data_IF_705585837469
#
_entry.id   IF_705585837469
#
_cell.length_a   1.000
_cell.length_b   1.000
_cell.length_c   1.000
_cell.angle_alpha   90.00
_cell.angle_beta   90.00
_cell.angle_gamma   90.00
#
_symmetry.space_group_name_H-M   'P 1'
#
loop_
_entity.id
_entity.type
_entity.pdbx_description
1 polymer ?
#
# COMPACT_ATOMS: atom_id res chain seq x y z
N UNK A 1 -17.76 -18.86 -1.92
CA UNK A 1 -18.33 -18.32 -1.02
C UNK A 1 -17.33 -16.71 -1.25
N UNK A 2 -17.48 -15.74 -0.56
CA UNK A 2 -16.66 -14.67 -0.57
C UNK A 2 -16.00 -14.92 1.20
N UNK A 3 -14.74 -14.98 1.17
CA UNK A 3 -14.15 -14.57 2.18
C UNK A 3 -13.16 -13.96 2.80
N UNK A 4 -13.20 -12.86 1.34
CA UNK A 4 -11.88 -11.94 2.01
C UNK A 4 -12.50 -10.22 1.79
N UNK A 5 -12.49 -9.44 2.25
CA UNK A 5 -13.44 -7.74 1.70
C UNK A 5 -12.21 -6.73 1.93
N UNK A 6 -12.28 -6.45 1.22
CA UNK A 6 -11.34 -4.68 0.96
C UNK A 6 -12.29 -3.47 1.10
N UNK A 7 -12.62 -2.84 1.90
CA UNK A 7 -12.90 -1.72 2.32
C UNK A 7 -12.23 -0.15 1.91
N UNK A 8 -12.90 0.09 0.58
CA UNK A 8 -11.64 1.37 -0.51
C UNK A 8 -12.84 2.09 -0.62
N UNK A 9 -11.96 2.99 -1.21
CA UNK A 9 -13.08 4.09 -2.05
C UNK A 9 -12.54 5.90 -1.82
N UNK A 10 -12.76 6.46 -1.98
CA UNK A 10 -12.28 8.02 -1.88
C UNK A 10 -11.49 8.00 -0.87
N UNK A 11 -11.26 8.25 0.69
CA UNK A 11 -11.31 7.78 1.85
C UNK A 11 -12.57 7.61 2.22
N UNK A 12 -12.33 6.28 2.84
CA UNK A 12 -13.21 5.28 3.48
C UNK A 12 -13.86 6.06 5.02
N UNK A 13 -12.83 6.53 5.68
CA UNK A 13 -12.29 6.83 7.34
C UNK A 13 -13.24 8.04 7.48
N UNK A 14 -13.60 9.17 6.41
CA UNK A 14 -14.86 9.78 6.35
C UNK A 14 -15.61 9.72 6.64
N UNK A 15 -16.00 8.02 6.23
CA UNK A 15 -17.67 7.93 6.39
C UNK A 15 -17.94 7.75 7.58
N UNK A 16 -19.13 8.19 8.22
CA UNK A 16 -19.21 7.52 9.34
C UNK A 16 -19.70 6.04 9.72
N UNK A 17 -19.57 5.68 11.05
CA UNK A 17 -19.65 4.67 11.56
C UNK A 17 -18.84 2.97 10.51
N UNK A 18 -17.48 3.53 10.13
CA UNK A 18 -16.43 2.68 9.57
C UNK A 18 -16.42 1.77 10.46
N UNK A 19 -15.94 1.43 11.75
CA UNK A 19 -16.05 0.54 12.52
C UNK A 19 -16.94 -0.30 12.80
N UNK A 20 -18.53 -0.08 13.08
CA UNK A 20 -19.53 -0.68 13.10
C UNK A 20 -19.78 -1.35 11.97
N UNK A 21 -19.42 -0.87 10.71
CA UNK A 21 -19.69 -1.74 9.52
C UNK A 21 -18.41 -2.99 9.34
N UNK A 22 -17.34 -2.67 9.68
CA UNK A 22 -15.90 -4.10 10.01
C UNK A 22 -16.69 -4.95 10.96
N UNK A 23 -17.07 -4.36 11.59
CA UNK A 23 -17.47 -5.39 12.85
C UNK A 23 -18.83 -6.73 12.52
N UNK A 24 -19.82 -5.30 11.29
CA UNK A 24 -20.93 -5.99 10.73
C UNK A 24 -20.53 -7.20 9.57
N UNK A 25 -19.40 -6.90 9.06
CA UNK A 25 -19.25 -7.75 7.78
C UNK A 25 -18.24 -8.99 8.42
N UNK A 26 -17.38 -8.42 9.84
CA UNK A 26 -16.87 -9.96 10.37
C UNK A 26 -17.97 -10.85 10.71
N UNK A 27 -19.00 -10.46 11.42
CA UNK A 27 -20.27 -11.31 11.95
C UNK A 27 -20.71 -12.29 10.68
N UNK A 28 -20.55 -11.57 9.59
CA UNK A 28 -20.94 -12.85 8.07
C UNK A 28 -20.23 -14.03 8.68
N UNK A 29 -21.10 -15.12 8.21
CA UNK A 29 -20.46 -16.47 8.46
C UNK A 29 -19.29 -16.59 6.94
N UNK A 30 -18.44 -17.26 6.97
CA UNK A 30 -17.40 -17.63 6.01
C UNK A 30 -16.42 -16.14 5.82
N UNK A 31 -16.65 -14.84 6.11
CA UNK A 31 -15.77 -13.90 5.71
C UNK A 31 -14.49 -14.32 6.83
N UNK A 32 -13.24 -15.03 6.70
CA UNK A 32 -12.08 -14.97 6.88
C UNK A 32 -11.25 -13.14 7.19
N UNK A 33 -11.27 -12.57 6.13
CA UNK A 33 -10.47 -11.39 6.39
C UNK A 33 -11.40 -9.88 6.13
N UNK A 34 -11.25 -8.66 6.39
CA UNK A 34 -11.55 -7.42 6.20
C UNK A 34 -10.29 -6.96 6.51
N UNK A 35 -9.95 -6.00 5.13
CA UNK A 35 -8.62 -4.97 5.01
C UNK A 35 -9.44 -3.67 4.72
N UNK A 36 -8.34 -2.72 5.40
CA UNK A 36 -9.30 -1.09 5.06
C UNK A 36 -7.89 -0.82 3.88
N UNK A 37 -8.18 0.23 2.86
CA UNK A 37 -7.78 0.78 2.57
C UNK A 37 -7.82 2.91 2.85
N UNK A 38 -6.45 3.83 3.51
CA UNK A 38 -6.69 4.58 3.95
C UNK A 38 -4.98 5.71 3.51
N UNK A 39 -5.56 6.86 3.40
CA UNK A 39 -4.41 7.96 3.47
C UNK A 39 -3.72 8.20 4.92
N UNK A 40 -4.43 7.37 6.04
CA UNK A 40 -3.81 7.53 6.86
C UNK A 40 -4.03 8.70 7.89
N UNK A 41 -4.81 9.57 7.57
CA UNK A 41 -4.76 11.18 8.20
C UNK A 41 -6.14 11.42 9.66
N UNK A 42 -6.79 10.25 9.53
CA UNK A 42 -7.88 9.94 10.59
C UNK A 42 -7.39 8.65 11.04
N UNK A 43 -6.73 8.25 11.52
CA UNK A 43 -5.87 6.67 11.89
C UNK A 43 -5.71 7.00 13.36
N UNK A 44 -4.78 8.34 13.40
CA UNK A 44 -5.13 8.26 15.11
C UNK A 44 -5.77 8.93 15.86
N UNK A 45 -7.10 8.88 15.64
CA UNK A 45 -8.69 9.05 16.15
C UNK A 45 -9.16 7.55 15.91
N UNK A 46 -9.42 6.96 15.28
CA UNK A 46 -9.74 5.54 14.66
C UNK A 46 -9.24 4.46 14.83
N UNK A 47 -8.01 4.49 15.29
CA UNK A 47 -7.41 2.80 15.19
C UNK A 47 -7.94 1.84 15.98
N UNK A 48 -7.99 2.67 17.56
CA UNK A 48 -8.30 1.64 18.40
C UNK A 48 -10.25 1.15 18.15
N UNK A 49 -10.51 1.71 17.57
CA UNK A 49 -12.26 1.17 17.29
C UNK A 49 -11.78 0.32 15.96
N UNK A 50 -11.59 0.46 14.89
CA UNK A 50 -11.18 -0.01 14.10
C UNK A 50 -10.49 -1.64 14.26
N UNK A 51 -9.65 -1.56 15.08
CA UNK A 51 -8.58 -3.20 15.85
C UNK A 51 -9.60 -3.68 16.45
N UNK A 52 -10.88 -2.63 17.32
CA UNK A 52 -12.25 -3.45 18.25
C UNK A 52 -12.93 -3.79 17.50
N UNK A 53 -12.99 -3.45 16.18
CA UNK A 53 -14.58 -4.08 15.32
C UNK A 53 -14.10 -5.22 14.83
N UNK A 54 -12.41 -5.60 14.18
CA UNK A 54 -11.86 -6.69 14.00
C UNK A 54 -11.20 -6.54 13.10
N UNK A 55 -10.74 -5.30 12.31
CA UNK A 55 -9.81 -4.94 11.28
C UNK A 55 -8.69 -5.79 11.23
N UNK A 56 -8.67 -6.64 9.56
CA UNK A 56 -7.05 -7.60 10.12
C UNK A 56 -6.06 -6.81 9.62
N UNK A 57 -6.67 -5.95 8.69
CA UNK A 57 -4.79 -5.77 7.59
C UNK A 57 -5.63 -4.04 7.10
N UNK A 58 -4.53 -3.06 7.24
CA UNK A 58 -4.51 -1.90 7.07
C UNK A 58 -3.42 -1.95 5.81
N UNK A 59 -4.11 -0.80 4.98
CA UNK A 59 -2.96 -0.32 4.11
C UNK A 59 -3.24 0.96 4.19
N UNK A 60 -2.05 1.67 3.89
CA UNK A 60 -2.00 3.45 4.35
C UNK A 60 -1.15 3.68 2.92
N UNK A 61 -2.01 4.74 2.29
CA UNK A 61 -0.92 5.25 1.42
C UNK A 61 -0.06 6.40 1.64
N UNK A 62 1.23 5.70 1.05
CA UNK A 62 2.22 6.96 1.55
C UNK A 62 3.07 7.36 0.25
N UNK A 63 3.54 8.23 -0.49
CA UNK A 63 3.87 8.14 -1.51
C UNK A 63 5.54 9.01 -1.13
N UNK A 64 5.58 9.78 -0.41
CA UNK A 64 6.94 10.16 -0.29
C UNK A 64 6.82 10.98 1.62
N UNK A 65 7.71 11.20 1.98
CA UNK A 65 7.92 11.97 3.42
C UNK A 65 8.63 13.17 3.20
N UNK A 66 9.04 13.64 2.13
CA UNK A 66 9.54 14.94 1.63
C UNK A 66 7.84 15.79 1.79
N UNK A 67 7.69 16.69 2.56
CA UNK A 67 6.38 17.50 2.83
C UNK A 67 6.22 18.25 1.93
N UNK A 68 7.45 19.27 0.63
CA UNK A 68 6.52 19.76 -0.53
C UNK A 68 6.51 18.74 -1.63
N UNK A 69 6.82 17.44 -1.58
CA UNK A 69 6.28 16.44 -2.49
C UNK A 69 4.79 15.80 -1.96
N UNK A 70 4.80 15.60 -0.93
CA UNK A 70 3.04 15.07 -0.17
C UNK A 70 2.73 16.36 -0.92
N UNK A 71 2.38 17.50 -0.58
CA UNK A 71 1.48 18.44 -0.85
C UNK A 71 1.62 18.58 -2.35
N UNK A 72 2.77 18.71 -3.14
CA UNK A 72 2.61 18.34 -4.58
C UNK A 72 1.91 17.23 -5.33
N UNK A 73 1.82 16.25 -4.73
CA UNK A 73 1.13 15.02 -4.92
C UNK A 73 -0.75 14.84 -4.43
N UNK A 74 -0.27 15.21 -3.37
CA UNK A 74 -1.69 15.34 -2.38
C UNK A 74 -2.48 16.29 -2.59
N UNK A 75 -1.77 17.33 -2.70
CA UNK A 75 -2.69 18.74 -2.70
C UNK A 75 -3.03 19.41 -1.73
N UNK A 76 -2.19 18.70 -0.84
CA UNK A 76 -2.85 18.72 1.52
C UNK A 76 -1.68 18.97 1.95
N UNK A 77 -1.59 19.41 3.15
CA UNK A 77 -0.23 19.81 3.68
C UNK A 77 -0.76 18.76 4.69
N UNK A 78 -0.94 17.68 4.85
CA UNK A 78 -1.41 16.69 6.25
C UNK A 78 -0.44 15.19 6.28
N UNK A 79 0.79 15.79 6.17
CA UNK A 79 1.95 14.65 5.69
C UNK A 79 2.29 14.17 7.41
N UNK A 80 1.90 15.07 8.48
CA UNK A 80 2.39 14.69 9.77
C UNK A 80 1.34 14.00 10.87
N UNK A 81 -0.30 14.45 9.63
CA UNK A 81 -1.43 13.58 10.06
C UNK A 81 -1.52 12.00 10.16
N UNK A 82 -0.80 12.07 8.35
CA UNK A 82 -0.25 10.21 7.53
C UNK A 82 0.56 9.92 8.70
N UNK A 83 1.69 10.30 9.12
CA UNK A 83 2.89 9.64 9.96
C UNK A 83 2.00 9.76 11.25
N UNK A 84 1.66 10.48 11.76
CA UNK A 84 1.04 10.21 13.40
C UNK A 84 -0.02 9.06 13.13
N UNK A 85 -0.77 9.04 12.07
CA UNK A 85 -1.89 7.52 11.67
C UNK A 85 -1.01 6.54 11.51
N UNK A 86 -0.04 6.47 10.68
CA UNK A 86 1.00 5.36 10.78
C UNK A 86 1.48 4.65 12.17
N UNK A 87 2.13 5.92 13.26
CA UNK A 87 2.85 5.22 14.51
C UNK A 87 1.80 5.19 15.21
N UNK A 88 0.04 5.30 15.47
CA UNK A 88 -0.65 4.49 16.03
C UNK A 88 -0.87 3.39 15.21
N UNK A 89 -2.00 3.11 14.37
CA UNK A 89 -1.36 1.60 13.62
C UNK A 89 -0.31 0.77 14.26
N UNK A 90 1.01 0.64 14.50
CA UNK A 90 2.01 0.32 14.71
C UNK A 90 1.63 0.01 16.10
N UNK A 91 1.05 0.16 16.94
CA UNK A 91 0.57 0.28 18.58
C UNK A 91 -0.41 -1.59 18.47
N UNK A 92 -0.98 -1.42 17.13
CA UNK A 92 -1.98 -3.13 17.17
C UNK A 92 -1.59 -4.10 16.50
N UNK A 93 -0.67 -4.82 17.04
CA UNK A 93 0.20 -6.27 16.04
C UNK A 93 -1.08 -6.98 15.69
N UNK A 94 -1.95 -6.98 16.10
CA UNK A 94 -3.09 -7.88 15.48
C UNK A 94 -3.76 -7.35 13.91
N UNK A 95 -2.88 -6.09 14.02
CA UNK A 95 -3.90 -5.60 12.12
C UNK A 95 -2.68 -5.62 11.47
N UNK A 96 -2.51 -6.42 10.60
CA UNK A 96 -1.16 -6.25 9.71
C UNK A 96 -1.16 -5.00 8.73
N UNK A 97 0.06 -4.46 8.93
CA UNK A 97 0.07 -3.15 8.79
C UNK A 97 0.88 -3.19 7.18
N UNK A 98 0.58 -2.50 6.32
CA UNK A 98 1.19 -1.87 4.75
C UNK A 98 1.27 -0.09 4.47
N UNK A 99 2.04 0.13 4.04
CA UNK A 99 2.32 1.35 3.29
C UNK A 99 2.33 0.80 1.57
N UNK A 100 1.62 1.48 0.87
CA UNK A 100 1.61 1.72 -0.12
C UNK A 100 2.24 2.68 -0.89
N UNK A 101 3.32 2.64 -1.57
CA UNK A 101 3.90 3.54 -2.40
C UNK A 101 3.68 3.58 -3.81
N UNK A 102 3.04 4.61 -4.64
CA UNK A 102 3.35 4.94 -6.11
C UNK A 102 4.38 5.69 -6.33
N UNK A 103 5.41 4.84 -7.05
CA UNK A 103 6.78 5.09 -7.65
C UNK A 103 6.28 6.77 -8.82
N UNK A 104 6.48 7.40 -8.63
CA UNK A 104 6.29 8.61 -9.67
C UNK A 104 7.32 8.98 -10.02
N UNK A 105 8.46 8.87 -9.72
CA UNK A 105 9.84 8.94 -10.51
C UNK A 105 9.58 10.87 -10.66
N UNK A 106 10.08 11.23 -9.46
CA UNK A 106 9.67 12.51 -9.13
C UNK A 106 11.07 12.72 -7.96
N UNK A 107 11.77 13.74 -8.15
CA UNK A 107 12.73 13.80 -7.34
C UNK A 107 12.48 13.97 -6.00
N UNK A 108 11.17 15.09 -5.14
CA UNK A 108 11.16 14.80 -3.99
C UNK A 108 10.48 13.41 -3.41
N UNK A 109 10.47 11.90 -4.05
CA UNK A 109 10.31 10.90 -3.60
C UNK A 109 11.71 9.81 -3.44
N UNK A 110 12.17 10.21 -2.08
CA UNK A 110 12.78 9.18 -1.99
C UNK A 110 12.40 8.05 -1.17
N UNK A 111 12.11 7.12 -2.50
CA UNK A 111 11.49 5.38 -1.78
C UNK A 111 12.45 4.55 -1.01
N UNK A 112 14.17 5.21 -0.95
CA UNK A 112 14.85 4.38 0.33
C UNK A 112 14.25 4.46 1.86
N UNK A 113 13.25 6.02 1.94
CA UNK A 113 13.47 6.97 3.09
C UNK A 113 11.66 5.88 3.57
N UNK A 114 10.95 5.63 2.32
CA UNK A 114 10.12 4.82 2.48
C UNK A 114 10.12 3.12 3.09
N UNK A 115 10.98 2.69 2.15
CA UNK A 115 11.53 1.19 2.24
C UNK A 115 11.88 1.15 4.01
N UNK A 116 12.25 2.05 4.15
CA UNK A 116 12.74 1.57 5.80
C UNK A 116 11.93 1.84 6.89
N UNK A 117 10.75 1.89 6.59
CA UNK A 117 9.52 1.22 7.50
C UNK A 117 9.97 -0.11 7.61
N UNK A 118 9.91 -0.52 6.43
CA UNK A 118 10.07 -2.25 6.86
C UNK A 118 10.88 -2.53 7.17
N UNK A 119 12.43 -2.08 7.31
CA UNK A 119 13.63 -2.08 7.68
C UNK A 119 13.55 -1.65 9.54
N UNK A 120 12.75 -0.58 9.95
CA UNK A 120 12.59 -0.72 11.22
C UNK A 120 11.53 -1.13 12.03
N UNK A 121 10.58 -1.84 11.31
CA UNK A 121 9.47 -1.94 11.94
C UNK A 121 8.76 -3.26 11.29
N UNK A 122 7.69 -4.11 11.75
CA UNK A 122 6.66 -5.64 11.03
C UNK A 122 6.05 -4.83 10.06
N UNK A 123 6.62 -3.30 9.48
CA UNK A 123 5.58 -3.35 7.87
C UNK A 123 5.98 -3.74 7.15
N UNK A 124 5.05 -3.95 6.25
CA UNK A 124 5.43 -4.33 4.74
C UNK A 124 5.50 -2.57 3.89
N UNK A 125 6.15 -3.07 3.08
CA UNK A 125 6.22 -1.56 2.29
C UNK A 125 5.97 -2.07 0.80
N UNK A 126 4.95 -1.93 -0.03
CA UNK A 126 4.38 -2.05 -1.48
C UNK A 126 5.10 -0.68 -2.16
N UNK A 127 5.88 -1.36 -3.52
CA UNK A 127 5.75 -0.43 -4.70
C UNK A 127 4.76 -1.14 -5.32
N UNK A 128 3.58 0.42 -5.75
CA UNK A 128 2.93 -0.42 -6.63
C UNK A 128 2.99 0.63 -8.18
N UNK A 129 3.30 -0.08 -9.18
CA UNK A 129 3.48 0.08 -10.62
C UNK A 129 2.31 1.55 -11.22
N UNK A 130 3.06 2.34 -11.45
CA UNK A 130 1.97 3.56 -11.97
C UNK A 130 1.36 3.33 -13.15
N UNK A 131 0.07 3.38 -12.99
CA UNK A 131 -0.70 3.67 -14.42
C UNK A 131 -0.43 5.01 -14.77
N UNK A 132 -0.67 4.97 -16.36
CA UNK A 132 -0.64 6.72 -16.67
C UNK A 132 -2.03 6.50 -17.24
N UNK A 133 -2.80 6.71 -15.84
CA UNK A 133 -4.51 7.29 -16.51
C UNK A 133 -4.84 8.09 -15.26
N UNK A 134 -5.51 9.37 -16.05
CA UNK A 134 -5.53 10.12 -15.50
C UNK A 134 -5.05 10.83 -14.89
N UNK A 135 -4.95 11.61 -13.44
CA UNK A 135 -3.72 12.56 -13.02
C UNK A 135 -2.17 11.77 -13.20
N UNK A 136 -1.79 10.38 -12.96
CA UNK A 136 -0.96 10.10 -13.27
C UNK A 136 -0.17 9.94 -14.48
N UNK A 137 -1.25 10.44 -15.50
CA UNK A 137 -0.61 10.79 -17.06
C UNK A 137 0.78 11.90 -16.66
N UNK A 138 0.77 12.45 -15.92
CA UNK A 138 1.71 13.51 -15.95
C UNK A 138 2.88 13.19 -14.76
N UNK A 139 2.83 12.03 -15.06
CA UNK A 139 4.38 11.32 -14.09
C UNK A 139 4.83 10.13 -15.06
N UNK A 140 5.89 10.16 -14.99
CA UNK A 140 7.03 8.94 -15.98
C UNK A 140 6.91 7.49 -15.26
N UNK A 141 6.04 7.55 -13.97
CA UNK A 141 6.97 6.45 -13.29
C UNK A 141 8.15 5.80 -12.85
N UNK A 142 8.50 5.33 -12.26
CA UNK A 142 9.76 4.28 -11.97
C UNK A 142 9.74 2.45 -12.38
N UNK A 143 10.61 1.75 -13.11
CA UNK A 143 10.23 0.89 -13.65
C UNK A 143 10.57 -0.42 -12.24
N UNK A 144 10.24 -1.35 -11.66
CA UNK A 144 10.67 -1.94 -10.94
C UNK A 144 11.87 -2.48 -10.63
N UNK A 145 12.69 -2.44 -12.25
CA UNK A 145 14.51 -2.98 -11.81
C UNK A 145 14.85 -1.86 -11.16
N UNK A 146 14.36 -0.50 -11.92
CA UNK A 146 15.74 0.48 -10.73
C UNK A 146 15.15 1.16 -9.22
N UNK A 147 13.86 0.52 -9.21
CA UNK A 147 13.66 0.56 -7.84
C UNK A 147 14.37 -0.41 -6.99
N UNK A 148 14.35 -1.95 -7.72
CA UNK A 148 15.28 -3.00 -7.16
C UNK A 148 16.84 -2.44 -6.88
N UNK A 149 17.38 -1.89 -7.83
CA UNK A 149 18.69 -1.09 -7.64
C UNK A 149 18.93 -0.12 -6.92
N UNK A 150 18.03 0.42 -6.56
CA UNK A 150 17.83 1.64 -5.71
C UNK A 150 17.64 0.69 -4.48
N UNK A 151 17.24 0.48 -3.99
CA UNK A 151 16.82 -0.62 -2.76
C UNK A 151 18.45 -1.36 -1.93
N UNK A 152 18.42 -2.13 -3.52
CA UNK A 152 20.02 -2.93 -3.12
C UNK A 152 21.42 -2.39 -2.95
N UNK A 153 21.36 -1.34 -3.71
CA UNK A 153 22.44 -0.29 -3.29
C UNK A 153 22.65 0.11 -1.82
N UNK A 154 21.34 0.35 -1.09
CA UNK A 154 21.19 1.02 0.14
C UNK A 154 21.11 -0.23 1.49
N UNK A 155 20.21 -1.63 0.98
CA UNK A 155 20.07 -2.00 2.02
C UNK A 155 20.44 -3.49 1.78
N UNK A 156 21.27 -3.96 0.47
CA UNK A 156 21.99 -5.27 0.20
C UNK A 156 20.91 -6.31 -0.42
N UNK A 157 21.02 -7.50 -0.79
CA UNK A 157 20.54 -8.49 -2.01
C UNK A 157 18.67 -8.25 -1.24
N UNK A 158 17.93 -8.51 -2.61
CA UNK A 158 16.23 -8.68 -1.98
C UNK A 158 16.13 -10.21 -2.55
N UNK A 159 15.71 -10.72 -1.62
CA UNK A 159 15.91 -12.36 -2.11
C UNK A 159 13.89 -12.22 -1.83
N UNK A 160 13.48 -13.05 -3.24
CA UNK A 160 12.34 -13.75 -3.16
C UNK A 160 11.79 -14.40 -1.68
N UNK A 161 10.16 -13.91 -1.20
CA UNK A 161 9.77 -14.18 -0.21
C UNK A 161 8.97 -15.72 -0.34
N UNK A 162 9.59 -16.52 0.17
CA UNK A 162 8.56 -18.39 0.33
C UNK A 162 8.25 -18.46 1.40
N UNK A 163 7.41 -17.68 2.29
CA UNK A 163 6.47 -17.47 3.40
C UNK A 163 5.30 -17.84 3.03
N UNK A 164 4.31 -17.80 3.93
CA UNK A 164 2.77 -17.75 3.58
C UNK A 164 2.48 -16.73 3.37
N UNK A 165 1.67 -16.32 2.95
CA UNK A 165 0.61 -15.18 1.90
C UNK A 165 0.56 -14.03 2.87
N UNK A 166 1.10 -12.88 2.72
CA UNK A 166 0.73 -11.80 3.24
C UNK A 166 -0.12 -11.25 2.64
N UNK A 167 -1.04 -11.72 1.75
CA UNK A 167 -1.95 -10.59 0.81
C UNK A 167 -2.89 -11.42 0.00
N UNK A 168 -3.90 -10.87 -0.53
CA UNK A 168 -4.80 -11.73 -1.84
C UNK A 168 -4.55 -10.99 -2.90
N UNK A 169 -3.53 -9.97 -2.96
CA UNK A 169 -3.42 -9.60 -4.20
C UNK A 169 -2.21 -9.81 -4.84
N UNK A 170 -1.55 -9.93 -6.12
CA UNK A 170 -0.84 -10.26 -6.92
C UNK A 170 0.72 -9.88 -6.32
N UNK A 171 0.80 -9.44 -5.18
CA UNK A 171 1.76 -8.68 -4.99
C UNK A 171 3.30 -9.63 -4.72
N UNK A 172 4.26 -9.60 -5.52
CA UNK A 172 5.29 -10.58 -5.20
C UNK A 172 6.26 -9.06 -4.14
N UNK A 173 6.57 -10.70 -3.06
CA UNK A 173 7.29 -10.09 -1.76
C UNK A 173 8.50 -10.75 -1.84
N UNK A 174 9.20 -9.35 -1.03
CA UNK A 174 11.46 -9.81 -0.85
C UNK A 174 11.60 -9.57 0.49
N UNK A 175 12.60 -10.07 1.15
CA UNK A 175 12.98 -10.42 2.10
C UNK A 175 14.28 -9.68 2.14
N UNK A 176 15.04 -8.80 3.15
CA UNK A 176 16.00 -7.86 2.80
C UNK A 176 16.90 -8.49 4.54
N UNK A 177 17.69 -9.16 4.32
CA UNK A 177 18.54 -9.10 5.67
C UNK A 177 18.45 -7.95 6.63
N UNK A 178 18.34 -8.13 7.77
CA UNK A 178 17.73 -7.00 8.96
C UNK A 178 16.65 -6.45 9.12
N UNK A 179 15.75 -7.05 7.57
CA UNK A 179 14.34 -6.20 7.84
C UNK A 179 13.05 -7.06 8.92
N UNK A 180 12.55 -6.21 8.91
CA UNK A 180 11.15 -6.53 10.09
C UNK A 180 10.18 -7.02 9.58
N UNK A 181 10.07 -6.23 8.23
CA UNK A 181 8.65 -5.93 7.69
C UNK A 181 9.21 -6.91 5.96
N UNK A 182 8.48 -6.96 4.90
CA UNK A 182 9.29 -7.25 3.52
C UNK A 182 8.98 -5.75 2.87
N UNK A 183 9.64 -6.13 1.62
CA UNK A 183 9.05 -5.62 0.34
C UNK A 183 8.32 -6.14 -0.58
N UNK A 184 7.12 -5.41 -1.34
CA UNK A 184 6.48 -5.89 -2.01
C UNK A 184 6.46 -4.91 -3.50
N UNK A 185 6.13 -5.67 -4.49
CA UNK A 185 6.41 -5.22 -5.89
C UNK A 185 4.82 -5.58 -6.20
N UNK A 186 3.85 -4.68 -6.54
CA UNK A 186 3.05 -5.15 -7.35
C UNK A 186 3.00 -4.33 -8.42
N UNK A 187 3.13 -5.00 -9.88
CA UNK A 187 2.87 -4.77 -11.53
C UNK A 187 1.51 -4.82 -11.77
N UNK A 188 1.26 -3.62 -12.93
CA UNK A 188 0.71 -3.60 -13.89
C UNK A 188 -0.30 -5.17 -14.41
N UNK A 189 -1.48 -5.30 -14.21
CA UNK A 189 -1.89 -6.65 -15.29
C UNK A 189 -1.94 -5.75 -16.88
N UNK A 190 -0.71 -6.17 -17.91
CA UNK A 190 -0.83 -6.10 -19.15
C UNK A 190 -2.07 -7.10 -19.60
N UNK A 191 -2.80 -7.02 -20.03
CA UNK A 191 -4.32 -7.71 -20.95
C UNK A 191 -3.27 -7.11 -22.49
N UNK A 192 -3.29 -9.01 -23.11
CA UNK A 192 -3.20 -8.97 -24.65
C UNK A 192 -4.00 -9.16 -24.92
N UNK A 193 -4.78 -8.26 -26.22
CA UNK A 193 -5.64 -8.59 -26.64
C UNK A 193 -5.11 -8.53 -28.72
N UNK A 194 -6.12 -9.20 -29.25
CA UNK A 194 -5.86 -8.64 -30.94
C UNK A 194 -6.74 -7.72 -31.80
N UNK A 195 -6.20 -6.71 -31.66
CA UNK A 195 -7.33 -6.01 -32.62
C UNK A 195 -6.85 -5.14 -34.15
N UNK A 196 -7.53 -5.93 -35.08
CA UNK A 196 -7.46 -5.53 -36.28
C UNK A 196 -6.14 -6.72 -37.01
N UNK A 197 -5.65 -7.65 -36.03
CA UNK A 197 -5.35 -8.40 -36.50
C UNK A 197 -3.67 -8.23 -35.83
N UNK A 198 -3.43 -7.15 -35.29
CA UNK A 198 -2.47 -6.71 -34.31
C UNK A 198 -2.31 -6.85 -32.48
N UNK A 199 -1.39 -7.00 -32.70
CA UNK A 199 -1.19 -7.40 -30.66
C UNK A 199 -1.05 -6.04 -30.18
N UNK A 200 -2.65 -6.14 -29.35
CA UNK A 200 -2.49 -4.43 -28.50
C UNK A 200 -2.50 -5.17 -26.94
N UNK A 201 -1.66 -4.08 -26.30
CA UNK A 201 -1.30 -4.14 -24.71
C UNK A 201 -1.74 -3.58 -23.81
N UNK A 202 -2.92 -3.66 -23.11
CA UNK A 202 -3.99 -2.86 -22.19
C UNK A 202 -3.25 -2.92 -20.81
N UNK A 203 -2.93 -1.96 -20.30
CA UNK A 203 -2.62 -2.04 -18.85
C UNK A 203 -3.84 -1.96 -17.66
N UNK A 204 -4.38 -3.21 -17.74
CA UNK A 204 -5.28 -2.75 -17.02
C UNK A 204 -5.24 -2.88 -15.20
N UNK A 205 -6.54 -1.74 -14.60
CA UNK A 205 -5.95 -1.57 -13.20
C UNK A 205 -6.55 -2.69 -12.60
N UNK A 206 -5.51 -3.03 -11.02
CA UNK A 206 -5.48 -4.14 -10.15
C UNK A 206 -6.73 -4.14 -9.45
#
# INVERSE_FOLDING_TARGET
GIKKIKITGGEPLVRPRIPGLIHQIKAIPGIEKVTLTTNGILLKKQMKELAEAGLDSLNISLDTLDREGFMKITRRDLLDDTLAGIEEAMKYPNVQLKINCVPLGIEEQNLCEIAEFACKYPVHVRFIEMMPIGYGSSFTGMSQEKIVSLLEKKFGILFPYEGLPLGNGPCKYYTVDGFQGKIGFISAVIIKHIENGKEVELKAPL
#
